data_IF_389253074824
#
_entry.id   IF_389253074824
#
_cell.length_a   1.000
_cell.length_b   1.000
_cell.length_c   1.000
_cell.angle_alpha   90.00
_cell.angle_beta   90.00
_cell.angle_gamma   90.00
#
_symmetry.space_group_name_H-M   'P 1'
#
loop_
_entity.id
_entity.type
_entity.pdbx_description
1 polymer ?
#
# COMPACT_ATOMS: atom_id res chain seq x y z
N UNK A 1 18.58 3.25 63.49
CA UNK A 1 18.95 4.13 64.37
C UNK A 1 18.02 4.78 65.22
N UNK A 2 16.62 5.15 65.06
CA UNK A 2 15.32 5.74 65.52
C UNK A 2 14.44 4.75 65.94
N UNK A 3 15.12 3.28 66.05
CA UNK A 3 14.22 1.87 66.66
C UNK A 3 12.46 2.53 66.04
N UNK A 4 11.87 3.27 65.67
CA UNK A 4 10.44 3.53 65.20
C UNK A 4 10.29 1.95 64.63
N UNK A 5 10.82 1.03 64.29
CA UNK A 5 10.36 -0.17 63.97
C UNK A 5 8.49 -0.61 64.13
N UNK A 6 9.13 -0.43 65.55
CA UNK A 6 7.65 -1.23 66.00
C UNK A 6 6.32 -0.81 65.32
N UNK A 7 6.31 0.53 65.19
CA UNK A 7 4.90 1.53 64.34
C UNK A 7 5.42 1.17 63.02
N UNK A 8 5.90 0.45 62.49
CA UNK A 8 5.49 0.04 60.31
C UNK A 8 3.89 -0.29 60.40
N UNK A 9 3.96 -1.28 60.79
CA UNK A 9 2.11 -1.73 60.49
C UNK A 9 1.10 -1.12 61.04
N UNK A 10 1.41 0.36 61.66
CA UNK A 10 0.09 1.37 61.83
C UNK A 10 0.59 2.54 60.66
N UNK A 11 1.41 2.45 60.16
CA UNK A 11 2.08 3.45 59.19
C UNK A 11 1.24 2.94 58.10
N UNK A 12 1.66 1.68 58.03
CA UNK A 12 0.68 0.94 56.17
C UNK A 12 -0.34 1.19 56.79
N UNK A 13 -1.43 0.91 58.00
CA UNK A 13 -2.73 1.66 58.08
C UNK A 13 -3.14 2.39 57.27
N UNK A 14 -2.30 3.79 57.59
CA UNK A 14 -2.49 5.48 57.31
C UNK A 14 -1.56 5.80 55.79
N UNK A 15 -1.51 4.33 54.51
CA UNK A 15 -0.85 4.54 53.64
C UNK A 15 0.10 4.77 52.85
N UNK A 16 1.13 4.77 54.58
CA UNK A 16 2.65 5.55 54.47
C UNK A 16 3.57 3.85 54.26
N UNK A 17 3.47 3.76 52.52
CA UNK A 17 4.57 2.59 52.34
C UNK A 17 5.50 2.42 51.88
N UNK A 18 6.11 3.67 51.24
CA UNK A 18 6.89 4.64 50.96
C UNK A 18 7.80 5.15 51.66
N UNK A 19 9.03 5.52 51.56
CA UNK A 19 9.82 6.99 51.85
C UNK A 19 9.25 8.57 51.81
N UNK A 20 8.73 8.30 50.40
CA UNK A 20 8.06 9.44 49.73
C UNK A 20 6.87 9.53 50.72
N UNK A 21 6.02 8.90 51.12
CA UNK A 21 4.60 9.13 51.53
C UNK A 21 4.63 9.75 52.96
N UNK A 22 6.00 9.24 53.27
CA UNK A 22 6.63 9.93 54.39
C UNK A 22 6.57 11.89 54.80
N UNK A 23 7.20 12.13 53.65
CA UNK A 23 6.84 13.76 53.39
C UNK A 23 5.37 14.55 52.94
N UNK A 24 4.39 13.72 52.69
CA UNK A 24 2.94 13.99 52.46
C UNK A 24 1.95 13.58 54.09
N UNK A 25 2.81 12.79 54.77
CA UNK A 25 1.39 12.19 56.09
C UNK A 25 1.93 14.11 57.21
N UNK A 26 0.63 14.29 57.40
CA UNK A 26 0.00 15.71 58.17
C UNK A 26 0.89 14.87 59.43
N UNK A 27 1.35 16.00 60.37
CA UNK A 27 1.92 16.34 61.74
C UNK A 27 0.67 15.68 62.24
N UNK A 28 -0.60 16.80 62.55
CA UNK A 28 -1.59 16.24 63.12
C UNK A 28 -2.06 15.00 63.47
N UNK A 29 -1.86 13.88 62.16
CA UNK A 29 -2.31 12.99 61.67
C UNK A 29 -0.79 11.65 62.37
N UNK A 30 0.33 12.20 61.90
CA UNK A 30 1.59 11.23 62.38
C UNK A 30 1.61 11.59 64.04
N UNK A 31 1.37 12.70 64.64
CA UNK A 31 1.34 12.71 66.09
C UNK A 31 0.08 11.85 66.76
N UNK A 32 -0.36 11.73 65.93
CA UNK A 32 -2.17 10.58 66.63
C UNK A 32 -1.66 9.54 66.53
N UNK A 33 -1.03 8.81 65.23
CA UNK A 33 -0.39 7.55 64.78
C UNK A 33 0.95 6.94 66.46
N UNK A 34 1.95 7.96 66.03
CA UNK A 34 3.38 7.92 66.98
C UNK A 34 3.04 8.21 68.35
N UNK A 35 2.34 9.07 69.34
CA UNK A 35 2.22 9.71 70.28
C UNK A 35 3.79 10.16 70.44
N UNK A 36 4.09 9.30 71.89
CA UNK A 36 5.44 9.56 72.24
C UNK A 36 6.51 9.92 71.75
N UNK A 37 6.02 8.87 70.38
CA UNK A 37 7.59 8.76 69.78
C UNK A 37 7.14 10.06 68.46
N UNK A 38 6.57 10.87 68.54
CA UNK A 38 6.40 12.05 67.36
C UNK A 38 7.73 12.74 67.26
N UNK A 39 8.17 13.28 68.26
CA UNK A 39 9.69 14.56 68.19
C UNK A 39 10.55 13.63 67.23
N UNK A 40 10.55 12.27 67.84
CA UNK A 40 11.80 11.75 67.12
C UNK A 40 11.41 11.04 65.81
N UNK A 41 10.40 11.08 65.30
CA UNK A 41 9.83 10.47 64.12
C UNK A 41 10.24 11.84 62.82
N UNK A 42 9.70 13.05 64.29
CA UNK A 42 9.29 14.49 63.26
C UNK A 42 11.19 14.53 62.75
N UNK A 43 12.12 14.42 64.17
CA UNK A 43 13.74 14.76 63.80
C UNK A 43 14.17 13.69 62.78
N UNK A 44 13.34 12.51 62.49
CA UNK A 44 14.04 11.85 61.37
C UNK A 44 13.64 12.39 60.06
N UNK A 45 12.47 12.90 60.11
CA UNK A 45 11.50 13.50 58.88
C UNK A 45 12.56 14.51 57.99
N UNK A 46 12.95 15.35 59.22
CA UNK A 46 13.55 16.44 58.98
C UNK A 46 14.67 16.18 58.54
N UNK A 47 15.29 14.91 58.54
CA UNK A 47 17.17 14.15 58.32
C UNK A 47 16.58 13.63 57.21
N UNK A 48 15.78 13.72 56.64
CA UNK A 48 15.24 12.87 54.90
C UNK A 48 15.72 14.56 53.98
N UNK A 49 16.58 14.03 52.40
CA UNK A 49 16.88 14.56 51.83
C UNK A 49 15.97 15.46 51.07
N UNK A 50 15.67 16.53 50.65
CA UNK A 50 14.70 17.52 50.00
C UNK A 50 14.33 17.37 48.48
N UNK A 51 15.99 16.73 47.55
CA UNK A 51 15.96 16.65 46.83
C UNK A 51 15.79 14.74 46.32
N UNK A 52 15.59 14.99 45.24
CA UNK A 52 14.68 13.89 44.47
C UNK A 52 16.13 12.77 43.89
N UNK A 53 16.79 13.33 43.78
CA UNK A 53 18.23 12.49 43.48
C UNK A 53 18.84 12.23 44.43
N UNK A 54 19.01 12.93 45.80
CA UNK A 54 19.57 12.70 47.09
C UNK A 54 18.87 11.74 47.77
N UNK A 55 17.43 11.61 47.58
CA UNK A 55 16.51 10.64 48.06
C UNK A 55 16.83 9.39 47.21
N UNK A 56 16.76 9.06 46.33
CA UNK A 56 17.08 8.04 45.39
C UNK A 56 18.03 7.08 45.72
N UNK A 57 19.58 8.20 46.38
CA UNK A 57 20.72 7.36 46.46
C UNK A 57 20.62 7.37 47.72
N UNK A 58 20.15 7.84 48.65
CA UNK A 58 19.47 7.51 49.85
C UNK A 58 19.39 6.36 49.87
N UNK A 59 17.71 5.70 49.29
CA UNK A 59 17.16 4.27 48.52
C UNK A 59 18.07 3.52 48.51
N UNK A 60 18.89 3.92 47.33
CA UNK A 60 19.78 2.56 47.10
C UNK A 60 20.86 2.18 48.29
N UNK A 61 21.47 3.07 48.82
CA UNK A 61 22.38 3.26 49.90
C UNK A 61 21.41 1.89 50.90
N UNK A 62 20.31 2.54 51.88
CA UNK A 62 19.42 1.50 52.37
C UNK A 62 19.44 0.02 51.53
N UNK A 63 18.80 0.25 50.67
CA UNK A 63 18.80 -0.95 49.51
C UNK A 63 20.26 -1.88 50.13
N UNK A 64 20.80 -1.51 49.72
CA UNK A 64 22.23 -1.78 49.51
C UNK A 64 22.89 -2.63 51.32
N UNK A 65 22.24 -1.67 52.04
CA UNK A 65 22.61 -1.89 53.59
C UNK A 65 21.77 -2.67 54.13
N UNK A 66 20.56 -3.10 53.40
CA UNK A 66 19.85 -4.25 53.64
C UNK A 66 19.90 -5.55 52.85
N UNK A 67 20.18 -5.49 52.10
CA UNK A 67 21.04 -6.98 51.20
C UNK A 67 22.40 -7.09 51.88
N UNK A 68 23.22 -5.89 52.09
CA UNK A 68 23.94 -7.00 53.15
C UNK A 68 24.12 -7.28 54.18
N UNK A 69 23.20 -6.58 54.98
CA UNK A 69 22.87 -7.24 56.32
C UNK A 69 21.53 -8.52 56.27
N UNK A 70 21.19 -8.87 55.15
CA UNK A 70 20.74 -10.13 55.26
C UNK A 70 21.49 -11.30 54.72
N UNK A 71 21.76 -12.54 55.28
CA UNK A 71 22.92 -13.42 55.64
C UNK A 71 22.62 -14.40 54.59
N UNK A 72 21.93 -13.96 53.26
CA UNK A 72 22.22 -14.47 52.06
C UNK A 72 22.78 -14.18 50.56
N UNK A 73 24.56 -14.04 50.98
CA UNK A 73 25.50 -13.85 49.85
C UNK A 73 25.52 -14.36 48.66
N UNK A 74 24.86 -15.94 48.91
CA UNK A 74 25.23 -16.59 47.63
C UNK A 74 23.84 -17.18 46.50
N UNK A 75 23.27 -16.25 46.62
CA UNK A 75 21.62 -16.75 46.09
C UNK A 75 21.36 -15.83 44.67
N UNK A 76 22.86 -14.86 44.28
CA UNK A 76 22.42 -13.50 43.37
C UNK A 76 23.59 -13.43 42.85
N UNK A 77 24.26 -14.59 42.25
CA UNK A 77 25.46 -14.35 41.14
C UNK A 77 24.43 -14.92 40.13
N UNK A 78 25.00 -14.61 38.64
CA UNK A 78 24.05 -14.81 37.49
C UNK A 78 23.42 -16.01 37.08
N UNK A 79 23.93 -16.96 37.66
CA UNK A 79 23.17 -18.11 37.35
C UNK A 79 21.68 -18.26 38.26
N UNK A 80 21.80 -17.55 39.65
CA UNK A 80 20.81 -17.89 40.25
C UNK A 80 19.47 -17.29 39.54
N UNK A 81 19.52 -15.93 38.78
CA UNK A 81 18.90 -14.64 38.32
C UNK A 81 17.97 -15.84 37.40
N UNK A 82 19.02 -16.64 36.28
CA UNK A 82 18.40 -17.69 35.34
C UNK A 82 17.56 -18.83 35.83
N UNK A 83 17.81 -19.30 37.08
CA UNK A 83 17.35 -20.29 37.27
C UNK A 83 16.08 -20.20 38.31
N UNK A 84 16.19 -18.91 39.02
CA UNK A 84 14.63 -18.42 39.13
C UNK A 84 13.64 -17.81 38.53
N UNK A 85 13.80 -17.09 37.31
CA UNK A 85 12.94 -17.09 36.48
C UNK A 85 12.63 -18.34 35.78
N UNK A 86 13.61 -19.36 35.33
CA UNK A 86 13.24 -20.66 34.67
C UNK A 86 12.39 -21.57 35.69
N UNK A 87 12.75 -21.39 36.68
CA UNK A 87 11.90 -22.45 37.75
C UNK A 87 10.75 -21.36 38.26
N UNK A 88 10.34 -20.41 38.26
CA UNK A 88 8.99 -19.46 38.08
C UNK A 88 8.49 -19.39 36.85
N UNK A 89 8.91 -19.46 35.62
CA UNK A 89 8.05 -19.17 34.88
C UNK A 89 7.81 -21.25 34.45
N UNK A 90 8.43 -21.64 34.87
CA UNK A 90 8.36 -23.14 34.85
C UNK A 90 6.77 -24.21 35.93
N UNK A 91 7.47 -23.19 37.09
CA UNK A 91 5.87 -23.74 37.90
C UNK A 91 5.04 -22.55 37.47
N UNK A 92 4.51 -21.33 37.04
CA UNK A 92 3.80 -20.59 36.33
C UNK A 92 3.14 -21.56 35.42
N UNK A 93 4.13 -22.53 34.48
CA UNK A 93 3.65 -23.24 33.45
C UNK A 93 3.07 -24.67 34.18
N UNK A 94 3.42 -25.07 35.15
CA UNK A 94 2.97 -26.38 35.53
C UNK A 94 2.01 -25.99 36.29
N UNK A 95 1.46 -25.20 37.29
CA UNK A 95 0.42 -24.59 37.91
C UNK A 95 -0.90 -24.09 36.66
N UNK A 96 -0.33 -23.81 35.95
CA UNK A 96 -1.47 -23.19 34.55
C UNK A 96 -1.82 -23.99 33.97
N UNK A 97 -1.15 -25.66 33.82
CA UNK A 97 -1.46 -26.83 32.94
C UNK A 97 -2.72 -27.60 34.33
N UNK A 98 -2.18 -27.21 35.75
CA UNK A 98 -3.34 -28.06 36.76
C UNK A 98 -4.54 -27.17 37.01
N UNK A 99 -4.60 -25.61 36.71
CA UNK A 99 -5.58 -25.06 37.16
C UNK A 99 -6.11 -23.93 36.43
N UNK A 100 -6.82 -24.53 34.73
CA UNK A 100 -6.73 -22.87 33.76
C UNK A 100 -8.50 -21.85 34.84
N UNK A 101 -8.74 -22.14 35.97
CA UNK A 101 -9.67 -20.94 36.38
C UNK A 101 -9.03 -19.79 36.93
N UNK A 102 -7.79 -19.60 36.86
CA UNK A 102 -7.81 -18.15 37.49
C UNK A 102 -7.17 -17.39 36.98
N UNK A 103 -7.48 -15.93 36.05
CA UNK A 103 -7.02 -15.14 35.34
C UNK A 103 -6.66 -14.86 34.38
N UNK A 104 -7.65 -14.77 33.10
CA UNK A 104 -7.31 -15.22 31.36
C UNK A 104 -6.03 -13.85 31.49
N UNK A 105 -6.27 -12.56 31.18
CA UNK A 105 -5.81 -11.67 30.43
C UNK A 105 -4.80 -10.98 30.73
N UNK A 106 -4.27 -11.32 31.13
CA UNK A 106 -2.29 -11.05 31.43
C UNK A 106 -1.48 -12.03 31.83
N UNK A 107 -2.41 -13.14 31.41
CA UNK A 107 -1.26 -14.77 31.88
C UNK A 107 -1.23 -15.57 30.35
N UNK A 108 -2.22 -15.04 30.01
CA UNK A 108 -2.04 -15.36 28.06
C UNK A 108 -0.73 -14.63 27.64
N UNK A 109 -0.64 -13.82 27.79
CA UNK A 109 0.64 -12.76 26.91
C UNK A 109 1.82 -13.15 27.95
N UNK A 110 2.66 -13.16 28.98
CA UNK A 110 4.07 -13.77 29.08
C UNK A 110 4.12 -15.17 28.55
N UNK A 111 3.05 -15.79 29.14
CA UNK A 111 2.90 -17.63 28.53
C UNK A 111 3.19 -18.17 27.28
N UNK A 112 2.90 -17.27 26.43
CA UNK A 112 2.31 -17.09 24.95
C UNK A 112 3.55 -16.24 24.40
N UNK A 113 4.72 -15.06 25.27
CA UNK A 113 5.72 -14.72 24.72
C UNK A 113 6.51 -15.95 24.70
N UNK A 114 6.90 -16.31 26.02
CA UNK A 114 7.95 -17.49 26.25
C UNK A 114 7.73 -18.74 25.87
N UNK A 115 6.84 -18.76 25.11
CA UNK A 115 6.05 -19.82 24.35
C UNK A 115 6.61 -19.77 22.59
N UNK A 116 6.52 -18.75 22.49
CA UNK A 116 6.80 -18.47 20.76
C UNK A 116 5.31 -18.44 20.09
N UNK A 117 4.01 -18.63 20.64
CA UNK A 117 2.52 -18.61 20.57
C UNK A 117 2.24 -17.17 19.97
N UNK A 118 2.38 -16.33 19.69
CA UNK A 118 1.79 -14.92 19.22
C UNK A 118 2.25 -14.42 17.74
N UNK A 119 1.80 -14.04 16.89
CA UNK A 119 1.66 -13.42 15.80
C UNK A 119 3.07 -12.88 15.86
N UNK A 120 3.94 -13.26 14.40
CA UNK A 120 5.13 -12.45 14.28
C UNK A 120 4.79 -12.15 12.74
N UNK A 121 4.82 -10.82 12.59
CA UNK A 121 4.85 -10.28 10.98
C UNK A 121 5.89 -10.64 9.95
N UNK A 122 7.15 -10.90 11.09
CA UNK A 122 8.15 -11.41 10.29
C UNK A 122 8.68 -12.65 9.46
N UNK A 123 7.45 -13.61 10.45
CA UNK A 123 7.18 -15.02 10.05
C UNK A 123 6.26 -14.82 8.94
N UNK A 124 5.45 -13.92 8.61
CA UNK A 124 4.33 -14.00 7.62
C UNK A 124 4.90 -13.92 6.11
N UNK A 125 3.57 -14.69 5.85
CA UNK A 125 4.51 -14.89 3.69
C UNK A 125 3.51 -14.58 3.10
N UNK A 126 3.88 -14.16 2.06
CA UNK A 126 2.38 -13.68 0.71
C UNK A 126 2.59 -14.81 -0.13
N UNK A 127 1.43 -15.41 -0.80
CA UNK A 127 1.47 -16.62 -1.93
C UNK A 127 0.81 -15.30 -3.06
N UNK A 128 1.60 -14.76 -4.17
CA UNK A 128 0.38 -14.29 -5.12
C UNK A 128 0.16 -15.31 -6.27
N UNK A 129 -1.28 -14.87 -6.86
CA UNK A 129 -2.03 -15.92 -8.06
C UNK A 129 -1.26 -15.40 -9.46
N UNK A 130 -0.38 -14.68 -9.44
CA UNK A 130 0.01 -14.07 -10.89
C UNK A 130 1.62 -14.13 -10.90
N UNK A 131 1.76 -13.97 -11.92
CA UNK A 131 3.23 -13.47 -11.76
C UNK A 131 3.72 -11.63 -12.76
N UNK A 132 4.79 -11.20 -12.58
CA UNK A 132 4.79 -10.20 -13.33
C UNK A 132 5.86 -10.03 -14.23
N UNK A 133 5.37 -9.26 -15.24
CA UNK A 133 4.16 -8.34 -14.63
C UNK A 133 2.57 -8.77 -15.18
N UNK A 134 1.67 -8.01 -15.06
CA UNK A 134 0.55 -8.60 -15.28
C UNK A 134 -0.33 -7.61 -15.71
N UNK A 135 -1.33 -7.82 -16.63
CA UNK A 135 -2.17 -7.29 -17.34
C UNK A 135 -3.34 -6.98 -16.57
N UNK A 136 -3.77 -5.35 -16.86
CA UNK A 136 -4.98 -4.86 -16.13
C UNK A 136 -6.45 -5.48 -16.40
N UNK A 137 -7.52 -5.11 -14.94
CA UNK A 137 -9.09 -5.74 -15.38
C UNK A 137 -9.23 -6.65 -15.20
N UNK A 138 -8.24 -7.59 -14.74
CA UNK A 138 -8.59 -8.80 -13.82
C UNK A 138 -8.78 -8.36 -12.40
N UNK A 139 -9.83 -9.18 -11.63
CA UNK A 139 -9.85 -9.20 -10.22
C UNK A 139 -8.28 -10.09 -9.86
N UNK A 140 -7.36 -9.34 -8.91
CA UNK A 140 -6.53 -9.96 -8.71
C UNK A 140 -6.26 -10.23 -7.32
N UNK A 141 -5.77 -11.58 -7.22
CA UNK A 141 -5.93 -12.32 -5.60
C UNK A 141 -4.27 -12.78 -5.58
N UNK A 142 -3.96 -12.57 -4.46
CA UNK A 142 -3.12 -13.25 -3.46
C UNK A 142 -3.57 -13.77 -2.30
N UNK A 143 -2.54 -14.38 -0.77
CA UNK A 143 -2.95 -15.25 -0.14
C UNK A 143 -1.71 -14.73 0.99
N UNK A 144 -2.24 -14.21 1.66
CA UNK A 144 -1.46 -13.60 2.84
C UNK A 144 -1.25 -15.07 4.38
N UNK A 145 -0.59 -15.50 4.62
CA UNK A 145 -0.51 -16.77 5.53
C UNK A 145 0.35 -16.10 7.03
N UNK A 146 -0.59 -16.41 8.08
CA UNK A 146 0.02 -16.29 9.15
C UNK A 146 1.07 -17.01 9.81
N UNK A 147 1.91 -16.85 10.68
CA UNK A 147 2.67 -17.50 11.64
C UNK A 147 3.03 -16.96 12.63
N UNK A 148 3.36 -18.06 13.60
CA UNK A 148 3.75 -17.42 15.04
C UNK A 148 5.22 -17.63 15.11
N UNK A 149 5.56 -16.99 16.24
CA UNK A 149 7.27 -16.93 16.20
C UNK A 149 7.96 -17.95 16.04
N UNK A 150 7.36 -19.43 16.94
CA UNK A 150 8.12 -20.48 16.46
C UNK A 150 7.83 -21.63 15.03
N UNK A 151 7.55 -20.51 14.23
CA UNK A 151 6.98 -21.01 13.04
C UNK A 151 5.59 -21.94 12.52
N UNK A 152 4.69 -22.26 13.65
CA UNK A 152 3.29 -22.91 13.40
C UNK A 152 2.66 -21.50 12.60
N UNK A 153 1.40 -22.66 12.29
CA UNK A 153 0.41 -21.26 11.65
C UNK A 153 -0.42 -20.68 12.98
N UNK A 154 -0.41 -19.85 12.37
CA UNK A 154 -1.30 -18.54 13.38
C UNK A 154 -2.34 -18.34 12.87
N UNK A 155 -3.72 -19.16 13.85
CA UNK A 155 -5.05 -18.58 13.45
C UNK A 155 -5.68 -17.15 13.46
N UNK A 156 -5.55 -16.48 12.31
CA UNK A 156 -5.87 -14.93 12.09
C UNK A 156 -7.37 -14.62 12.57
N UNK A 157 -7.40 -13.43 13.24
CA UNK A 157 -9.01 -12.71 13.65
C UNK A 157 -9.00 -11.30 13.78
N UNK A 158 -10.45 -10.75 13.61
CA UNK A 158 -10.16 -9.45 13.40
C UNK A 158 -10.02 -8.34 14.12
N UNK A 159 -9.71 -9.13 15.75
CA UNK A 159 -8.52 -8.31 16.48
C UNK A 159 -6.96 -8.49 16.58
N UNK A 160 -6.45 -9.08 15.57
CA UNK A 160 -5.06 -8.83 14.82
C UNK A 160 -4.85 -7.46 14.46
N UNK A 161 -5.81 -6.89 13.79
CA UNK A 161 -5.12 -5.86 13.20
C UNK A 161 -4.43 -6.01 11.69
N UNK A 162 -5.00 -7.11 10.56
CA UNK A 162 -4.60 -7.39 9.62
C UNK A 162 -5.06 -6.00 9.27
N UNK A 163 -4.16 -5.70 8.12
CA UNK A 163 -4.53 -4.15 7.27
C UNK A 163 -3.92 -4.76 5.74
N UNK A 164 -3.73 -4.13 4.56
CA UNK A 164 -3.82 -4.32 3.51
C UNK A 164 -3.84 -3.13 2.78
N UNK A 165 -3.49 -2.06 1.98
CA UNK A 165 -2.90 -1.01 1.62
C UNK A 165 -2.58 -1.15 0.29
N UNK A 166 -3.23 -0.85 -1.46
CA UNK A 166 -2.39 -0.62 -2.72
C UNK A 166 -2.67 0.59 -3.03
N UNK A 167 -1.44 1.13 -3.16
CA UNK A 167 -1.52 2.55 -4.32
C UNK A 167 -0.46 2.55 -5.25
N UNK A 168 -0.98 3.36 -6.15
CA UNK A 168 -0.17 4.02 -7.53
C UNK A 168 0.30 5.29 -7.04
N UNK A 169 1.59 6.00 -6.21
CA UNK A 169 1.50 7.03 -6.15
C UNK A 169 0.55 7.07 -4.87
N UNK A 170 0.00 8.19 -5.28
CA UNK A 170 -1.36 9.04 -3.87
C UNK A 170 -2.61 8.63 -4.31
N UNK A 171 -2.43 7.10 -5.22
CA UNK A 171 -4.28 7.07 -5.66
C UNK A 171 -4.53 5.33 -5.25
N UNK A 172 -5.15 5.58 -3.74
CA UNK A 172 -5.68 4.24 -3.24
C UNK A 172 -6.53 3.23 -3.71
N UNK A 173 -6.20 2.11 -3.70
CA UNK A 173 -7.23 0.79 -4.56
C UNK A 173 -7.60 0.44 -3.60
N UNK A 174 -8.96 0.42 -3.82
CA UNK A 174 -10.16 -0.75 -2.55
C UNK A 174 -9.68 -2.26 -2.92
N UNK A 175 -9.49 -2.17 -1.89
CA UNK A 175 -8.96 -4.14 -1.54
C UNK A 175 -10.03 -4.40 -0.94
N UNK A 176 -10.36 -6.02 -0.89
CA UNK A 176 -11.23 -6.74 -0.13
C UNK A 176 -10.47 -7.77 0.98
N UNK A 177 -10.35 -7.91 2.19
CA UNK A 177 -9.82 -8.91 2.49
C UNK A 177 -10.81 -9.92 3.50
N UNK A 178 -10.57 -11.41 2.76
CA UNK A 178 -11.24 -12.30 3.77
C UNK A 178 -10.51 -12.96 4.41
N UNK A 179 -10.66 -12.86 5.56
CA UNK A 179 -10.08 -13.94 6.40
C UNK A 179 -10.43 -15.50 6.51
N UNK A 180 -9.30 -16.24 6.27
CA UNK A 180 -10.21 -17.87 6.65
C UNK A 180 -11.26 -18.09 6.90
N UNK A 181 -11.78 -19.59 7.05
CA UNK A 181 -12.56 -19.68 8.17
C UNK A 181 -12.76 -20.26 9.27
N UNK A 182 -13.18 -19.62 10.36
CA UNK A 182 -12.96 -20.18 11.67
C UNK A 182 -13.39 -21.68 12.19
N UNK A 183 -13.82 -22.50 11.08
CA UNK A 183 -14.22 -23.64 11.09
C UNK A 183 -13.53 -24.75 10.25
N UNK A 184 -12.86 -24.62 9.25
CA UNK A 184 -11.97 -24.72 8.90
C UNK A 184 -10.61 -25.13 9.57
N UNK A 185 -9.89 -25.65 9.90
CA UNK A 185 -8.96 -25.29 10.82
C UNK A 185 -7.31 -25.15 9.46
N UNK A 186 -7.73 -26.04 8.50
CA UNK A 186 -6.68 -25.68 7.47
C UNK A 186 -6.48 -24.60 6.93
N UNK A 187 -8.09 -23.31 6.85
CA UNK A 187 -7.63 -21.98 6.44
C UNK A 187 -7.43 -21.22 7.14
N UNK A 188 -7.93 -21.59 8.75
CA UNK A 188 -7.66 -20.32 10.11
C UNK A 188 -6.54 -19.43 10.02
N UNK A 189 -5.22 -19.89 9.29
CA UNK A 189 -4.03 -19.31 9.23
C UNK A 189 -3.74 -18.24 8.17
N UNK A 190 -4.66 -18.09 7.31
CA UNK A 190 -4.98 -17.20 5.69
C UNK A 190 -5.92 -16.17 5.51
N UNK A 191 -5.63 -15.19 4.79
CA UNK A 191 -6.16 -14.13 4.46
C UNK A 191 -6.27 -14.03 2.99
N UNK A 192 -7.36 -13.89 2.30
CA UNK A 192 -7.37 -13.96 0.73
C UNK A 192 -7.67 -12.49 0.45
N UNK A 193 -6.93 -11.96 0.02
CA UNK A 193 -6.63 -10.28 -0.25
C UNK A 193 -7.42 -10.25 -1.69
N UNK A 194 -8.29 -9.88 -2.32
CA UNK A 194 -8.50 -9.54 -3.90
C UNK A 194 -9.10 -8.16 -4.10
N UNK A 195 -8.46 -7.75 -5.52
CA UNK A 195 -8.28 -6.06 -5.50
C UNK A 195 -8.77 -6.00 -6.76
N UNK A 196 -9.11 -5.17 -7.65
CA UNK A 196 -9.24 -4.40 -9.62
C UNK A 196 -8.22 -3.83 -9.31
N UNK A 197 -7.46 -3.70 -10.62
CA UNK A 197 -6.59 -2.63 -11.10
C UNK A 197 -6.97 -2.14 -12.86
N UNK A 198 -7.40 -0.99 -13.14
CA UNK A 198 -7.72 -0.55 -14.89
C UNK A 198 -6.56 0.48 -14.85
N UNK A 199 -5.56 0.97 -14.54
CA UNK A 199 -4.75 1.61 -14.85
C UNK A 199 -3.31 0.70 -14.61
N UNK A 200 -2.77 0.68 -16.24
CA UNK A 200 -1.44 0.11 -16.16
C UNK A 200 -0.40 1.34 -15.21
N UNK A 201 0.92 0.66 -15.01
CA UNK A 201 1.51 1.38 -14.07
C UNK A 201 2.37 0.25 -12.82
N UNK A 202 2.89 1.02 -12.27
CA UNK A 202 3.56 0.69 -10.88
C UNK A 202 2.77 0.41 -9.46
N UNK A 203 2.58 -0.41 -9.29
CA UNK A 203 1.96 -0.69 -7.33
C UNK A 203 2.64 -0.64 -6.44
N UNK A 204 2.24 -0.49 -5.50
CA UNK A 204 3.13 -0.56 -3.78
C UNK A 204 2.04 -1.14 -3.02
N UNK A 205 1.88 -2.27 -2.75
CA UNK A 205 1.10 -3.15 -1.84
C UNK A 205 1.82 -3.50 0.00
N UNK A 206 1.03 -2.71 0.32
CA UNK A 206 1.86 -2.41 1.82
C UNK A 206 0.69 -3.73 2.46
N UNK A 207 1.11 -4.44 3.04
CA UNK A 207 0.48 -5.35 3.85
C UNK A 207 1.03 -5.57 5.47
N UNK A 208 0.66 -4.84 6.60
CA UNK A 208 1.04 -5.31 7.63
C UNK A 208 0.05 -5.47 9.08
N UNK A 209 0.28 -5.85 10.15
CA UNK A 209 -0.60 -6.11 11.30
C UNK A 209 -0.25 -5.07 12.49
N UNK A 210 -1.19 -4.45 13.18
CA UNK A 210 -1.29 -3.40 13.58
C UNK A 210 -0.22 -2.34 12.82
N UNK A 211 0.77 -1.89 13.54
CA UNK A 211 1.64 -0.69 13.21
C UNK A 211 2.93 -1.34 12.46
N UNK A 212 3.43 -2.55 12.45
CA UNK A 212 4.33 -3.80 11.86
C UNK A 212 3.80 -4.14 10.62
N UNK A 213 5.27 -4.06 9.55
CA UNK A 213 4.88 -4.39 8.18
C UNK A 213 5.30 -6.29 8.22
N UNK A 214 4.78 -6.99 7.71
CA UNK A 214 5.26 -8.53 6.95
C UNK A 214 6.14 -8.19 6.79
N UNK A 215 6.90 -9.48 6.85
CA UNK A 215 8.32 -9.30 5.96
C UNK A 215 8.22 -9.46 4.13
N UNK A 216 9.19 -8.40 3.61
CA UNK A 216 8.91 -7.92 2.62
C UNK A 216 8.13 -7.33 2.17
N UNK A 217 7.04 -6.88 3.03
CA UNK A 217 6.69 -5.60 2.83
C UNK A 217 7.50 -4.40 2.68
N UNK A 218 7.26 -3.22 2.21
CA UNK A 218 6.08 -3.35 0.78
C UNK A 218 6.58 -4.26 -0.15
N UNK A 219 5.68 -4.06 -1.32
CA UNK A 219 5.89 -5.17 -2.47
C UNK A 219 5.57 -4.27 -3.75
N UNK A 220 6.41 -4.45 -4.47
CA UNK A 220 6.08 -3.91 -5.70
C UNK A 220 5.86 -4.59 -6.83
N UNK A 221 5.13 -4.08 -7.48
CA UNK A 221 3.90 -4.80 -8.89
C UNK A 221 3.89 -4.27 -10.16
N UNK A 222 3.89 -4.76 -11.17
CA UNK A 222 3.77 -4.04 -12.44
C UNK A 222 2.70 -4.09 -13.05
N UNK A 223 2.10 -3.45 -13.46
CA UNK A 223 0.74 -4.10 -14.24
C UNK A 223 0.74 -3.21 -15.69
N UNK A 224 0.42 -4.17 -16.45
CA UNK A 224 0.69 -3.67 -18.07
C UNK A 224 -1.09 -3.49 -19.16
N UNK A 225 -0.99 -2.53 -19.34
CA UNK A 225 -1.59 -2.22 -20.77
C UNK A 225 -2.80 -4.04 -21.21
N UNK A 226 -3.73 -3.47 -21.35
CA UNK A 226 -4.76 -4.99 -21.98
C UNK A 226 -4.65 -4.46 -23.26
N UNK A 227 -4.84 -5.48 -24.51
CA UNK A 227 -4.94 -5.31 -25.89
C UNK A 227 -6.39 -4.53 -26.39
N UNK A 228 -5.37 -3.77 -27.45
CA UNK A 228 -5.78 -2.53 -27.95
C UNK A 228 -7.58 -2.83 -27.81
N UNK A 229 -8.27 -1.44 -27.85
CA UNK A 229 -9.52 -1.45 -28.00
C UNK A 229 -9.68 -0.53 -28.89
N UNK A 230 -10.62 -0.65 -29.86
CA UNK A 230 -11.05 0.04 -31.16
C UNK A 230 -12.08 1.43 -30.43
N UNK A 231 -13.08 1.35 -29.40
CA UNK A 231 -13.56 1.82 -28.65
C UNK A 231 -13.12 3.06 -28.44
N UNK A 232 -11.98 2.40 -27.45
CA UNK A 232 -11.31 3.89 -26.31
C UNK A 232 -10.06 4.43 -27.21
N UNK A 233 -9.41 3.61 -28.15
CA UNK A 233 -8.25 4.29 -28.95
C UNK A 233 -9.21 5.60 -29.63
N UNK A 234 -7.64 6.42 -29.94
CA UNK A 234 -8.20 7.83 -30.21
C UNK A 234 -7.48 8.02 -31.78
N UNK A 235 -7.72 8.42 -32.76
CA UNK A 235 -7.74 9.15 -34.29
C UNK A 235 -7.67 10.49 -33.80
N UNK A 236 -6.02 10.89 -33.93
CA UNK A 236 -6.10 12.47 -33.63
C UNK A 236 -5.55 13.29 -35.09
N UNK A 237 -6.35 14.51 -35.01
CA UNK A 237 -6.04 15.12 -36.33
C UNK A 237 -7.18 16.78 -35.97
N UNK A 238 -6.46 17.55 -36.69
CA UNK A 238 -6.01 19.04 -36.80
C UNK A 238 -7.91 19.11 -36.51
N UNK A 239 -8.52 18.90 -37.19
CA UNK A 239 -9.87 19.36 -38.21
C UNK A 239 -10.58 17.97 -38.37
N UNK A 240 -11.77 17.78 -38.59
CA UNK A 240 -12.77 17.07 -38.78
C UNK A 240 -13.00 16.81 -40.55
N UNK A 241 -12.17 17.34 -41.44
CA UNK A 241 -11.68 17.71 -42.29
C UNK A 241 -9.92 17.49 -42.61
N UNK A 242 -9.61 17.22 -43.63
CA UNK A 242 -8.23 16.33 -43.47
C UNK A 242 -7.73 17.11 -44.83
N UNK A 243 -7.05 18.28 -44.86
CA UNK A 243 -6.90 18.76 -45.97
C UNK A 243 -5.08 18.31 -46.69
N UNK A 244 -4.85 17.70 -47.59
CA UNK A 244 -4.03 17.08 -47.88
C UNK A 244 -3.07 17.87 -49.25
N UNK A 245 -2.11 17.71 -49.70
CA UNK A 245 -1.59 18.39 -50.74
C UNK A 245 -1.05 16.91 -51.53
N UNK A 246 -1.51 17.65 -52.95
CA UNK A 246 -0.99 16.35 -54.16
C UNK A 246 0.18 15.99 -54.46
N UNK A 247 1.23 15.04 -54.04
CA UNK A 247 2.16 14.98 -54.32
C UNK A 247 3.08 14.64 -52.76
N UNK A 248 2.41 14.83 -51.57
CA UNK A 248 3.35 15.21 -50.71
C UNK A 248 2.38 14.91 -49.10
N UNK A 249 3.22 13.99 -48.49
CA UNK A 249 2.45 13.09 -47.37
C UNK A 249 1.86 14.30 -46.42
N UNK A 250 0.76 13.95 -46.10
CA UNK A 250 0.19 13.82 -44.67
C UNK A 250 0.32 13.30 -43.35
N UNK A 251 1.21 14.00 -42.23
CA UNK A 251 1.01 12.56 -41.01
C UNK A 251 -0.45 13.22 -39.98
N UNK A 252 -1.03 12.49 -40.06
CA UNK A 252 -2.23 12.15 -38.16
C UNK A 252 -1.44 11.02 -38.02
N UNK A 253 -1.80 10.88 -36.51
CA UNK A 253 -1.58 9.80 -35.80
C UNK A 253 -2.72 8.91 -34.87
N UNK A 254 -2.78 7.88 -34.58
CA UNK A 254 -3.75 7.46 -33.63
C UNK A 254 -3.13 6.82 -32.59
N UNK A 255 -3.61 7.00 -31.55
CA UNK A 255 -3.12 6.40 -29.80
C UNK A 255 -3.71 5.13 -29.61
N UNK A 256 -3.07 3.69 -29.41
CA UNK A 256 -3.77 2.66 -29.28
C UNK A 256 -4.24 2.68 -28.12
N UNK A 257 -5.21 2.44 -27.51
CA UNK A 257 -5.45 2.03 -25.86
C UNK A 257 -6.84 1.02 -25.87
N UNK A 258 -5.96 0.54 -24.40
CA UNK A 258 -6.85 -0.61 -23.84
C UNK A 258 -8.61 -0.14 -23.51
N UNK A 259 -9.17 -1.21 -23.13
CA UNK A 259 -10.48 -0.74 -22.89
C UNK A 259 -10.97 -0.14 -21.64
N UNK A 260 -9.69 0.08 -20.63
CA UNK A 260 -9.83 1.25 -19.62
C UNK A 260 -9.08 2.43 -19.84
N UNK A 261 -8.37 2.38 -21.23
CA UNK A 261 -7.82 3.50 -21.93
C UNK A 261 -6.66 3.78 -21.60
N UNK A 262 -5.39 2.63 -21.02
CA UNK A 262 -4.20 2.73 -20.82
C UNK A 262 -3.78 3.24 -22.54
N UNK A 263 -2.80 3.53 -22.62
CA UNK A 263 -2.18 3.53 -23.79
C UNK A 263 -0.98 2.11 -23.95
N UNK A 264 -1.62 1.84 -25.03
CA UNK A 264 -1.11 0.08 -25.16
C UNK A 264 0.58 0.20 -25.75
N UNK A 265 1.31 -1.13 -24.79
CA UNK A 265 2.42 -1.52 -25.20
C UNK A 265 2.23 -2.45 -26.20
N UNK A 266 3.70 -3.13 -26.85
CA UNK A 266 3.17 -3.59 -28.08
C UNK A 266 4.91 -4.39 -27.87
N UNK A 267 5.13 -5.57 -27.98
CA UNK A 267 6.70 -6.61 -27.98
C UNK A 267 7.20 -6.69 -29.13
N UNK A 268 8.47 -6.99 -29.11
CA UNK A 268 8.93 -6.57 -30.16
C UNK A 268 8.56 -7.92 -31.38
N UNK A 269 8.10 -8.97 -31.19
CA UNK A 269 7.27 -9.95 -31.90
C UNK A 269 5.99 -9.10 -32.38
N UNK A 270 5.65 -8.42 -31.70
CA UNK A 270 3.88 -7.57 -32.42
C UNK A 270 3.93 -7.09 -33.25
N UNK A 271 2.80 -7.56 -34.12
CA UNK A 271 2.91 -6.08 -35.25
C UNK A 271 1.89 -5.45 -35.31
N UNK A 272 2.01 -3.99 -34.35
CA UNK A 272 1.28 -3.30 -33.77
C UNK A 272 0.05 -2.78 -34.71
N UNK A 273 0.29 -2.31 -35.61
CA UNK A 273 -0.20 -2.50 -37.34
C UNK A 273 -1.25 -3.13 -37.78
N UNK A 274 -0.75 -4.51 -37.33
CA UNK A 274 -2.25 -5.74 -37.91
C UNK A 274 -3.92 -5.40 -37.32
N UNK A 275 -4.32 -5.25 -38.34
CA UNK A 275 -5.68 -5.58 -37.75
C UNK A 275 -6.41 -4.12 -38.32
N UNK A 276 -5.37 -2.89 -38.40
CA UNK A 276 -5.66 -1.51 -38.82
C UNK A 276 -6.41 -2.07 -40.44
N UNK A 277 -7.28 -0.83 -40.94
CA UNK A 277 -7.89 -0.97 -41.99
C UNK A 277 -8.32 0.36 -42.67
N UNK A 278 -8.59 1.01 -43.73
CA UNK A 278 -9.18 1.73 -44.47
C UNK A 278 -9.74 1.80 -45.00
N UNK A 279 -10.80 2.15 -45.28
CA UNK A 279 -12.17 2.15 -46.60
C UNK A 279 -11.88 3.41 -47.17
N UNK A 280 -11.72 4.06 -48.17
CA UNK A 280 -12.03 4.81 -49.09
C UNK A 280 -12.73 4.81 -50.04
N UNK A 281 -14.03 6.13 -50.06
CA UNK A 281 -15.15 6.36 -50.49
C UNK A 281 -14.92 7.65 -51.88
N UNK A 282 -15.64 7.49 -53.01
CA UNK A 282 -15.32 8.53 -53.39
C UNK A 282 -17.10 9.42 -52.58
N UNK A 283 -17.37 10.87 -53.78
CA UNK A 283 -18.29 11.53 -53.36
C UNK A 283 -19.86 10.90 -53.68
N UNK A 284 -19.49 9.75 -53.98
CA UNK A 284 -21.20 9.01 -54.18
C UNK A 284 -20.93 7.84 -53.35
N UNK A 285 -20.33 7.70 -52.20
CA UNK A 285 -19.90 6.58 -51.56
C UNK A 285 -19.70 5.18 -51.98
N UNK A 286 -19.03 5.42 -52.88
CA UNK A 286 -18.52 3.94 -53.71
C UNK A 286 -17.10 4.01 -53.59
N UNK A 287 -16.72 2.40 -52.73
CA UNK A 287 -15.35 2.40 -52.39
C UNK A 287 -14.57 1.87 -53.59
N UNK A 288 -12.98 3.21 -53.17
CA UNK A 288 -12.34 3.14 -54.18
C UNK A 288 -10.88 2.46 -53.54
N UNK A 289 -11.32 0.79 -53.95
CA UNK A 289 -9.87 -0.09 -53.68
C UNK A 289 -8.36 0.29 -54.22
N UNK A 290 -8.13 1.27 -55.50
CA UNK A 290 -7.19 1.67 -55.72
C UNK A 290 -6.48 2.28 -55.13
N UNK A 291 -7.46 3.16 -54.55
CA UNK A 291 -6.79 4.25 -53.22
C UNK A 291 -6.29 3.82 -52.10
N UNK A 292 -6.82 2.24 -51.79
CA UNK A 292 -6.57 2.24 -50.05
C UNK A 292 -5.36 2.17 -49.77
N UNK A 293 -3.70 2.32 -50.80
CA UNK A 293 -2.76 1.95 -50.80
C UNK A 293 -2.36 3.70 -49.98
N UNK A 294 -2.76 4.64 -50.72
CA UNK A 294 -2.61 5.95 -50.13
C UNK A 294 -2.21 6.43 -48.89
N UNK A 295 -2.86 5.58 -48.11
CA UNK A 295 -2.83 5.26 -46.82
C UNK A 295 -2.32 4.32 -46.23
N UNK A 296 -1.15 4.54 -45.40
CA UNK A 296 -0.01 3.70 -44.87
C UNK A 296 -0.19 3.69 -43.20
N UNK A 297 0.50 2.72 -42.51
CA UNK A 297 0.51 2.90 -40.68
C UNK A 297 1.79 1.89 -40.50
N UNK A 298 2.02 2.90 -40.06
CA UNK A 298 3.62 2.38 -39.42
C UNK A 298 3.78 2.91 -37.82
N UNK A 299 4.27 2.06 -37.10
CA UNK A 299 4.45 2.47 -35.48
C UNK A 299 5.46 3.11 -35.24
N UNK A 300 4.94 3.97 -34.47
CA UNK A 300 6.34 4.88 -34.03
C UNK A 300 6.46 3.85 -32.38
N UNK A 301 7.33 3.43 -32.43
CA UNK A 301 7.47 3.08 -30.84
C UNK A 301 8.19 3.69 -29.84
N UNK A 302 8.28 5.11 -30.49
CA UNK A 302 9.33 5.89 -29.34
C UNK A 302 8.41 6.93 -28.78
N UNK A 303 7.08 6.93 -30.02
CA UNK A 303 5.90 7.91 -29.09
C UNK A 303 4.60 7.00 -29.05
N UNK A 304 4.59 5.70 -28.42
CA UNK A 304 3.93 4.51 -28.66
C UNK A 304 2.79 4.82 -29.35
N UNK A 305 3.10 5.36 -30.58
CA UNK A 305 1.29 5.84 -31.69
C UNK A 305 1.94 4.88 -32.81
N UNK A 306 0.74 4.94 -33.31
CA UNK A 306 0.51 4.95 -34.93
C UNK A 306 0.57 6.09 -35.82
N UNK A 307 1.75 6.19 -36.31
CA UNK A 307 1.71 6.90 -37.60
C UNK A 307 0.81 6.73 -38.90
N UNK A 308 0.14 7.68 -39.26
CA UNK A 308 -0.93 7.58 -40.63
C UNK A 308 -0.25 8.16 -41.56
N UNK A 309 0.03 7.69 -42.59
CA UNK A 309 0.42 8.88 -43.79
C UNK A 309 -0.41 8.64 -44.84
N UNK A 310 -0.85 9.67 -45.17
CA UNK A 310 -1.57 10.01 -46.81
C UNK A 310 -1.16 10.33 -47.52
N UNK A 311 -0.76 9.94 -48.34
CA UNK A 311 -0.33 10.41 -50.15
C UNK A 311 -1.03 10.14 -50.88
N UNK A 312 -1.66 11.77 -51.55
CA UNK A 312 -2.14 10.98 -52.96
C UNK A 312 -1.49 12.08 -53.90
N UNK A 313 -1.87 11.21 -55.31
CA UNK A 313 -1.08 11.75 -56.43
C UNK A 313 -1.74 12.92 -56.84
N UNK A 314 -2.63 12.84 -57.17
CA UNK A 314 -3.39 14.10 -57.71
C UNK A 314 -4.58 14.51 -56.47
N UNK A 315 -5.18 15.87 -57.05
CA UNK A 315 -6.16 16.59 -56.39
C UNK A 315 -7.11 15.91 -56.40
N UNK A 316 -7.55 15.17 -55.26
CA UNK A 316 -9.74 14.78 -55.43
C UNK A 316 -10.28 15.08 -54.00
N UNK A 317 -11.28 14.46 -54.08
CA UNK A 317 -12.28 14.63 -52.59
C UNK A 317 -12.70 13.30 -52.34
N UNK A 318 -12.66 13.05 -50.93
CA UNK A 318 -12.81 11.42 -51.00
C UNK A 318 -13.40 11.50 -49.40
N UNK A 319 -13.72 10.57 -48.63
CA UNK A 319 -14.09 9.79 -47.27
C UNK A 319 -13.47 8.76 -46.97
N UNK A 320 -12.36 9.10 -46.00
CA UNK A 320 -12.13 7.60 -45.77
C UNK A 320 -12.79 7.47 -44.33
N UNK A 321 -12.37 6.03 -44.32
CA UNK A 321 -12.94 5.35 -42.53
C UNK A 321 -11.54 4.13 -42.28
N UNK A 322 -11.16 4.86 -41.21
CA UNK A 322 -10.25 3.99 -40.01
C UNK A 322 -11.26 2.96 -39.40
N UNK A 323 -10.67 1.46 -39.19
CA UNK A 323 -11.29 0.34 -38.54
C UNK A 323 -10.02 -0.39 -37.73
N UNK A 324 -10.21 -0.65 -36.54
CA UNK A 324 -9.49 -1.83 -36.31
C UNK A 324 -10.44 -2.68 -35.92
N UNK A 325 -9.89 -4.41 -36.63
CA UNK A 325 -10.68 -5.28 -36.45
C UNK A 325 -12.28 -5.45 -36.97
N UNK A 326 -12.44 -4.72 -37.89
CA UNK A 326 -14.02 -4.25 -38.38
C UNK A 326 -14.50 -3.29 -37.24
N UNK A 327 -14.38 -2.86 -36.18
CA UNK A 327 -14.90 -1.50 -35.58
C UNK A 327 -14.14 -0.84 -35.90
N UNK A 328 -14.89 0.80 -36.11
CA UNK A 328 -14.06 1.59 -36.34
C UNK A 328 -13.97 2.68 -35.29
N UNK A 329 -13.11 3.36 -35.96
CA UNK A 329 -12.37 4.10 -34.54
C UNK A 329 -13.09 5.02 -34.27
N UNK A 330 -13.11 5.71 -33.00
CA UNK A 330 -13.49 7.26 -32.75
C UNK A 330 -13.21 8.00 -33.78
N UNK A 331 -13.58 8.92 -33.93
CA UNK A 331 -13.25 9.85 -34.52
C UNK A 331 -12.18 10.07 -36.82
N UNK A 332 -12.56 8.48 -36.68
CA UNK A 332 -12.09 7.24 -37.90
C UNK A 332 -12.79 7.77 -38.89
N UNK A 333 -14.34 8.10 -38.95
CA UNK A 333 -14.43 9.00 -39.79
C UNK A 333 -14.15 10.36 -40.59
N UNK A 334 -13.38 10.84 -41.70
CA UNK A 334 -13.47 12.09 -41.86
C UNK A 334 -13.87 11.96 -43.90
N UNK A 335 -13.51 13.14 -43.79
CA UNK A 335 -13.34 14.14 -45.52
C UNK A 335 -11.63 14.12 -45.53
N UNK A 336 -11.69 13.83 -46.71
CA UNK A 336 -10.10 14.16 -47.31
C UNK A 336 -10.32 15.22 -48.79
N UNK A 337 -9.73 16.65 -48.68
CA UNK A 337 -9.39 17.35 -49.53
C UNK A 337 -8.01 17.41 -50.21
N UNK A 338 -7.72 16.57 -51.31
CA UNK A 338 -6.40 16.91 -51.81
C UNK A 338 -6.57 17.81 -52.54
N UNK A 339 -5.44 18.74 -52.15
CA UNK A 339 -5.50 20.31 -53.32
C UNK A 339 -4.28 19.87 -53.97
N UNK A 340 -3.91 20.59 -55.10
CA UNK A 340 -2.66 21.03 -56.15
C UNK A 340 -1.81 21.61 -54.89
N UNK A 341 -0.77 22.18 -55.50
CA UNK A 341 0.27 23.20 -54.68
C UNK A 341 -0.43 24.44 -54.62
N UNK A 342 -0.30 24.90 -55.68
CA UNK A 342 -0.76 25.90 -56.52
C UNK A 342 -2.22 26.55 -55.21
N UNK A 343 -2.72 25.74 -55.29
CA UNK A 343 -4.19 26.08 -54.90
C UNK A 343 -4.50 26.34 -53.12
N UNK A 344 -3.32 25.46 -52.66
CA UNK A 344 -3.16 25.13 -51.16
C UNK A 344 -2.05 26.57 -50.98
N UNK A 345 -1.44 26.94 -51.29
CA UNK A 345 -0.25 27.92 -51.15
C UNK A 345 -1.44 29.41 -51.28
N UNK A 346 -2.33 29.29 -52.10
CA UNK A 346 -3.77 30.48 -51.68
C UNK A 346 -4.13 30.16 -50.60
N UNK A 347 -4.61 28.64 -50.20
CA UNK A 347 -5.86 28.73 -48.85
C UNK A 347 -5.00 29.06 -47.76
N UNK A 348 -3.46 28.97 -47.63
CA UNK A 348 -3.14 28.85 -46.33
C UNK A 348 -2.94 30.41 -46.27
N UNK A 349 -2.50 31.45 -47.02
CA UNK A 349 -2.75 32.86 -47.19
C UNK A 349 -3.84 33.15 -46.84
N UNK A 350 -5.26 32.80 -47.65
CA UNK A 350 -6.36 33.00 -46.78
C UNK A 350 -6.61 33.24 -45.39
N UNK A 351 -6.45 31.90 -45.42
CA UNK A 351 -6.98 30.99 -43.88
C UNK A 351 -6.39 32.55 -42.69
N UNK A 352 -4.87 32.87 -43.41
CA UNK A 352 -4.30 34.35 -42.35
C UNK A 352 -5.22 35.47 -41.98
N UNK A 353 -5.77 35.72 -42.90
CA UNK A 353 -6.35 37.12 -43.54
C UNK A 353 -7.68 36.88 -42.56
N UNK A 354 -8.34 35.95 -42.22
CA UNK A 354 -9.59 35.63 -41.51
C UNK A 354 -10.90 36.03 -42.12
N UNK A 355 -11.61 34.87 -41.80
CA UNK A 355 -13.16 34.63 -41.91
C UNK A 355 -13.40 34.75 -43.86
N UNK A 356 -13.38 33.59 -44.33
CA UNK A 356 -14.04 33.28 -45.31
C UNK A 356 -14.70 31.71 -45.14
N UNK A 357 -16.03 31.68 -45.68
CA UNK A 357 -16.44 30.20 -46.34
C UNK A 357 -16.14 30.05 -47.39
N UNK A 358 -15.62 28.94 -47.52
CA UNK A 358 -14.84 28.22 -49.27
C UNK A 358 -16.17 27.55 -50.09
N UNK A 359 -16.50 27.61 -50.80
CA UNK A 359 -17.30 26.58 -52.01
C UNK A 359 -16.17 26.22 -53.06
N UNK A 360 -16.15 25.69 -52.83
CA UNK A 360 -15.16 24.87 -54.07
C UNK A 360 -16.26 24.53 -54.83
N UNK A 361 -15.88 24.63 -55.99
CA UNK A 361 -16.40 24.66 -57.94
C UNK A 361 -14.88 23.33 -57.75
N UNK A 362 -15.69 22.26 -57.37
CA UNK A 362 -14.74 21.27 -58.03
C UNK A 362 -15.00 21.40 -59.91
N UNK A 363 -14.55 21.77 -60.72
CA UNK A 363 -15.03 21.56 -62.25
C UNK A 363 -14.34 20.50 -62.74
N UNK A 364 -15.77 18.99 -62.77
CA UNK A 364 -15.73 18.59 -63.54
C UNK A 364 -14.76 18.47 -64.93
#
# INVERSE_FOLDING_TARGET
DHNLQQHYNRLLTVEVASLEDVYWLEDSRASKILGKDWEVWSEARQKLPTSKTQLDALKANLWSTVVKTSHHQDAWTWGGMLVVSVSVAGLVTLAAMTQPSLAPEARHSLLQYVTGKYLLPANCKVQWDWKDPHVVGGTMCFIVRFFQRNGQPYPICDTDQFYVEISEGNRKIVTISELGSPTDPNKANIAKVKFTVRTAGVYTISVSIGSSHISGSPFTKTFIPGRMDARRSRFIRPASTVVCCAGAPTLLHIEPRDEFGNSCVFEENDNPIEGYKVDIFDLNCQILDKMSNAISFIYDKVNSRVSVTALFPEPICLRAVISFHSQKLPNGDFDIIVLSVAILHWFTRTLHQGNTIFVMKLNS
#
